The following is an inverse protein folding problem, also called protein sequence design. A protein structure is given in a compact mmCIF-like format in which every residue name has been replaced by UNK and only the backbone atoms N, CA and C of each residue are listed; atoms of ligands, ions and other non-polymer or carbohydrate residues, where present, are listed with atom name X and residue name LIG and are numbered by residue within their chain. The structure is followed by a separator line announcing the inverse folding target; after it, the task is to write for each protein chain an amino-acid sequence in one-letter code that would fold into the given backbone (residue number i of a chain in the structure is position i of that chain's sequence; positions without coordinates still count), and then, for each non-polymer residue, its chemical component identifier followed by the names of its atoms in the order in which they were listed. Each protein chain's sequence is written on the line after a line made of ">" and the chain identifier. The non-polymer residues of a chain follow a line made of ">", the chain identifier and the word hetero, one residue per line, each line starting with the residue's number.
data_IF_878617952588
#
_entry.id   IF_878617952588
#
_cell.length_a   1.000
_cell.length_b   1.000
_cell.length_c   1.000
_cell.angle_alpha   90.00
_cell.angle_beta   90.00
_cell.angle_gamma   90.00
#
_symmetry.space_group_name_H-M   'P 1'
#
loop_
_entity.id
_entity.type
_entity.pdbx_description
1 polymer ?
#
# COMPACT_ATOMS: atom_id res chain seq x y z
N UNK A 1 -12.68 -26.77 -28.04
CA UNK A 1 -12.24 -27.71 -26.44
C UNK A 1 -11.98 -26.17 -25.46
N UNK A 2 -12.56 -25.14 -25.51
CA UNK A 2 -11.78 -24.20 -24.60
C UNK A 2 -12.95 -23.41 -24.02
N UNK A 3 -13.09 -22.67 -22.70
CA UNK A 3 -13.84 -22.18 -21.93
C UNK A 3 -14.23 -23.05 -21.23
N UNK A 4 -13.79 -24.29 -20.52
CA UNK A 4 -14.42 -24.79 -19.50
C UNK A 4 -14.60 -24.56 -18.07
N UNK A 5 -13.71 -23.55 -18.45
CA UNK A 5 -12.58 -23.09 -16.89
C UNK A 5 -13.14 -21.94 -16.46
N UNK A 6 -13.78 -20.72 -17.07
CA UNK A 6 -13.82 -19.28 -16.58
C UNK A 6 -14.84 -19.28 -15.66
N UNK A 7 -16.04 -20.07 -15.56
CA UNK A 7 -16.63 -20.03 -14.42
C UNK A 7 -16.14 -20.44 -13.15
N UNK A 8 -15.40 -21.87 -13.30
CA UNK A 8 -14.92 -22.55 -12.67
C UNK A 8 -13.74 -22.03 -11.55
N UNK A 9 -12.74 -20.88 -12.61
CA UNK A 9 -11.85 -19.76 -11.94
C UNK A 9 -12.71 -19.07 -10.71
N UNK A 10 -13.83 -18.27 -11.29
CA UNK A 10 -14.91 -17.67 -10.50
C UNK A 10 -15.14 -18.46 -9.26
N UNK A 11 -15.36 -19.81 -9.40
CA UNK A 11 -16.36 -20.37 -7.67
C UNK A 11 -14.89 -21.01 -7.28
N UNK A 12 -13.38 -20.96 -7.68
CA UNK A 12 -12.70 -21.28 -6.87
C UNK A 12 -12.40 -20.41 -6.23
N UNK A 13 -12.19 -18.85 -6.70
CA UNK A 13 -12.23 -17.36 -5.84
C UNK A 13 -12.95 -17.20 -4.75
N UNK A 14 -14.16 -17.35 -5.38
CA UNK A 14 -15.55 -17.34 -4.47
C UNK A 14 -15.15 -18.01 -2.99
N UNK A 15 -14.90 -19.64 -3.20
CA UNK A 15 -14.43 -20.48 -1.84
C UNK A 15 -13.24 -19.84 -1.40
N UNK A 16 -12.69 -19.80 -1.80
CA UNK A 16 -11.09 -18.91 -0.88
C UNK A 16 -11.40 -17.14 -0.49
N UNK A 17 -11.81 -16.62 -0.98
CA UNK A 17 -12.75 -15.52 -0.26
C UNK A 17 -13.51 -15.71 1.05
N UNK A 18 -14.12 -16.85 0.82
CA UNK A 18 -15.53 -17.44 1.77
C UNK A 18 -14.01 -17.93 3.23
N UNK A 19 -13.16 -18.95 2.93
CA UNK A 19 -12.15 -19.23 3.43
C UNK A 19 -11.65 -18.42 4.40
N UNK A 20 -10.38 -17.70 3.40
CA UNK A 20 -9.63 -17.07 4.28
C UNK A 20 -10.15 -15.36 4.27
N UNK A 21 -11.53 -14.81 4.09
CA UNK A 21 -11.87 -13.47 4.32
C UNK A 21 -11.41 -12.66 3.32
N UNK A 22 -12.49 -11.73 3.13
CA UNK A 22 -12.15 -10.65 1.87
C UNK A 22 -11.27 -9.59 2.15
N UNK A 23 -10.73 -9.79 3.23
CA UNK A 23 -9.57 -8.62 3.89
C UNK A 23 -8.33 -9.42 3.86
N UNK A 24 -7.95 -10.71 4.14
CA UNK A 24 -6.87 -11.48 4.23
C UNK A 24 -5.65 -12.10 2.67
N UNK A 25 -6.76 -12.14 1.88
CA UNK A 25 -6.64 -12.67 0.35
C UNK A 25 -5.59 -11.52 0.20
N UNK A 26 -6.27 -9.91 -0.38
CA UNK A 26 -5.78 -8.91 -0.97
C UNK A 26 -4.53 -8.11 0.06
N UNK A 27 -4.57 -8.03 1.26
CA UNK A 27 -3.72 -7.72 2.60
C UNK A 27 -2.43 -9.30 1.75
N UNK A 28 -2.51 -10.09 2.16
CA UNK A 28 -1.61 -10.88 1.74
C UNK A 28 -0.90 -11.40 0.09
N UNK A 29 -1.87 -10.75 -0.98
CA UNK A 29 -1.27 -10.67 -2.27
C UNK A 29 -0.38 -9.25 -2.23
N UNK A 30 -0.71 -8.24 -1.60
CA UNK A 30 -0.11 -6.99 -2.02
C UNK A 30 1.36 -7.43 -0.82
N UNK A 31 1.33 -8.03 0.01
CA UNK A 31 2.76 -8.35 0.83
C UNK A 31 3.61 -9.46 -0.37
N UNK A 32 2.92 -10.45 -0.93
CA UNK A 32 3.52 -11.00 -1.75
C UNK A 32 3.74 -10.20 -3.06
N UNK A 33 3.39 -9.19 -3.65
CA UNK A 33 3.68 -8.93 -4.55
C UNK A 33 4.33 -7.71 -4.69
N UNK A 34 4.78 -7.04 -3.23
CA UNK A 34 5.97 -6.28 -3.30
C UNK A 34 6.83 -7.12 -3.10
N UNK A 35 7.16 -8.71 -2.41
CA UNK A 35 8.51 -9.01 -2.92
C UNK A 35 8.98 -9.67 -3.70
N UNK A 36 7.88 -10.33 -4.61
CA UNK A 36 7.83 -10.75 -6.12
C UNK A 36 8.32 -9.78 -7.29
N UNK A 37 7.69 -8.11 -6.63
CA UNK A 37 8.50 -6.87 -7.93
C UNK A 37 10.10 -6.75 -7.70
N UNK A 38 10.52 -6.71 -6.05
CA UNK A 38 11.86 -6.78 -5.83
C UNK A 38 12.81 -7.78 -6.38
N UNK A 39 12.20 -9.06 -6.40
CA UNK A 39 12.46 -10.02 -7.09
C UNK A 39 12.72 -9.92 -8.54
N UNK A 40 11.60 -9.88 -9.10
CA UNK A 40 11.78 -9.38 -10.48
C UNK A 40 12.65 -8.42 -10.89
N UNK A 41 12.53 -7.68 -10.10
CA UNK A 41 13.57 -6.37 -10.60
C UNK A 41 15.18 -6.47 -10.59
N UNK A 42 15.32 -7.51 -9.66
CA UNK A 42 17.06 -8.13 -9.22
C UNK A 42 16.82 -9.33 -10.10
N UNK A 43 16.37 -10.40 -10.43
CA UNK A 43 16.59 -10.90 -11.40
C UNK A 43 16.57 -10.13 -13.16
N UNK A 44 15.70 -9.30 -13.43
CA UNK A 44 15.30 -8.14 -14.24
C UNK A 44 16.99 -8.07 -14.77
N UNK A 45 17.69 -7.02 -14.08
CA UNK A 45 18.68 -6.85 -13.82
C UNK A 45 20.07 -7.78 -14.03
N UNK A 46 19.68 -8.93 -13.80
CA UNK A 46 20.66 -9.97 -14.15
C UNK A 46 20.57 -10.57 -15.31
N UNK A 47 19.15 -10.21 -15.90
CA UNK A 47 19.25 -10.69 -16.96
C UNK A 47 19.21 -9.51 -18.58
N UNK A 48 18.82 -8.80 -17.63
CA UNK A 48 19.51 -7.14 -18.40
C UNK A 48 20.62 -6.76 -18.77
N UNK A 49 21.77 -7.22 -17.94
CA UNK A 49 23.33 -7.08 -18.40
C UNK A 49 23.60 -7.37 -19.55
N UNK A 50 22.66 -8.29 -20.69
CA UNK A 50 22.71 -8.49 -21.82
C UNK A 50 21.89 -7.98 -22.86
N UNK A 51 20.61 -6.98 -22.31
CA UNK A 51 19.71 -5.68 -22.77
C UNK A 51 19.05 -5.09 -22.20
N UNK A 52 19.24 -3.86 -22.81
CA UNK A 52 18.42 -2.75 -21.89
C UNK A 52 16.98 -2.76 -22.17
N UNK A 53 16.52 -3.06 -20.92
CA UNK A 53 14.97 -2.06 -20.39
C UNK A 53 14.64 -1.18 -19.23
N UNK A 54 14.06 -0.11 -19.72
CA UNK A 54 13.36 0.99 -18.95
C UNK A 54 12.55 0.56 -18.42
N UNK A 55 12.18 0.68 -16.59
CA UNK A 55 11.07 0.73 -15.69
C UNK A 55 10.10 2.12 -15.88
N UNK A 56 9.17 2.51 -16.67
CA UNK A 56 8.33 3.02 -16.75
C UNK A 56 6.98 2.82 -15.97
N UNK A 57 6.72 3.67 -14.67
CA UNK A 57 5.75 3.72 -14.08
C UNK A 57 4.79 3.12 -14.12
N UNK A 58 4.12 2.82 -12.51
CA UNK A 58 2.38 2.74 -12.40
C UNK A 58 2.73 1.61 -10.93
N UNK A 59 2.43 2.42 -9.88
CA UNK A 59 2.00 2.10 -8.60
C UNK A 59 1.71 3.60 -8.22
N UNK A 60 1.41 4.72 -8.98
CA UNK A 60 0.55 5.65 -8.17
C UNK A 60 -0.02 5.35 -7.01
N UNK A 61 0.79 5.81 -5.76
CA UNK A 61 0.23 5.84 -4.16
C UNK A 61 -1.23 6.62 -4.42
N UNK A 62 -2.10 5.37 -4.11
CA UNK A 62 -3.06 6.04 -3.35
C UNK A 62 -2.90 6.21 -2.17
N UNK A 63 -2.85 7.64 -1.77
CA UNK A 63 -2.78 7.79 -0.05
C UNK A 63 -4.24 7.50 0.55
N UNK A 64 -3.80 6.35 0.98
CA UNK A 64 -5.00 6.03 2.05
C UNK A 64 -5.37 6.96 2.84
N UNK A 65 -6.34 7.67 2.90
CA UNK A 65 -6.27 8.92 3.76
C UNK A 65 -6.63 8.22 4.79
N UNK A 66 -5.72 8.39 5.87
CA UNK A 66 -6.34 8.77 7.25
C UNK A 66 -6.74 10.18 7.10
N UNK A 67 -8.48 9.82 7.50
CA UNK A 67 -9.42 10.67 8.04
C UNK A 67 -8.45 10.80 9.33
N UNK A 68 -8.09 11.63 9.73
CA UNK A 68 -7.38 12.61 10.97
C UNK A 68 -8.85 13.97 10.85
N UNK A 69 -9.91 13.70 11.72
CA UNK A 69 -10.66 14.49 11.60
C UNK A 69 -10.01 15.96 12.30
N UNK A 70 -9.42 16.77 11.74
CA UNK A 70 -9.67 18.03 12.08
C UNK A 70 -10.27 18.70 11.22
N UNK A 71 -11.40 19.01 11.63
CA UNK A 71 -12.28 20.24 11.65
C UNK A 71 -12.92 20.75 12.98
N UNK A 72 -12.81 21.80 13.68
CA UNK A 72 -12.49 23.43 13.64
C UNK A 72 -13.00 23.25 14.99
N UNK A 73 -12.15 24.86 15.26
CA UNK A 73 -12.29 25.99 15.88
C UNK A 73 -11.62 26.93 15.86
N UNK A 74 -11.51 28.31 15.22
CA UNK A 74 -10.79 29.43 15.67
C UNK A 74 -11.24 30.72 16.61
N UNK A 75 -10.78 31.27 17.21
CA UNK A 75 -11.31 32.68 18.43
C UNK A 75 -12.33 31.76 19.72
N UNK A 76 -11.70 31.48 20.99
CA UNK A 76 -12.05 31.98 22.33
C UNK A 76 -10.62 32.03 23.29
N UNK A 77 -10.38 33.56 23.45
CA UNK A 77 -9.86 34.20 24.46
C UNK A 77 -9.93 32.88 25.85
N UNK A 78 -9.07 32.91 26.61
CA UNK A 78 -7.96 33.47 27.34
C UNK A 78 -6.72 33.26 27.57
N UNK A 79 -5.76 34.09 27.64
CA UNK A 79 -4.94 34.84 28.16
C UNK A 79 -3.38 33.82 29.41
N UNK A 80 -2.35 33.78 29.48
CA UNK A 80 -1.28 34.43 29.27
C UNK A 80 0.08 33.62 29.61
N UNK A 81 0.66 33.93 27.87
CA UNK A 81 2.50 33.55 28.83
C UNK A 81 3.08 33.15 29.94
N UNK A 82 3.92 32.44 29.90
CA UNK A 82 5.09 32.41 30.86
C UNK A 82 6.16 31.78 29.95
N UNK A 83 7.37 32.87 30.08
CA UNK A 83 8.76 32.12 29.48
C UNK A 83 9.25 30.99 30.23
N UNK A 84 10.11 30.33 29.26
CA UNK A 84 11.08 29.16 29.76
C UNK A 84 11.90 29.37 31.23
N UNK A 85 12.08 29.19 32.14
CA UNK A 85 13.11 29.14 33.24
C UNK A 85 13.97 28.21 32.85
N UNK A 86 15.19 29.14 32.71
CA UNK A 86 16.31 29.35 33.42
C UNK A 86 17.53 28.62 32.72
N UNK A 87 18.49 28.88 31.41
CA UNK A 87 19.30 28.70 31.68
C UNK A 87 20.63 29.38 32.75
N UNK A 88 21.10 28.42 33.94
CA UNK A 88 22.17 29.25 34.49
C UNK A 88 23.28 28.08 34.68
N UNK A 89 23.82 28.89 33.57
CA UNK A 89 25.30 28.84 34.34
C UNK A 89 26.30 27.66 35.06
#
# INVERSE_FOLDING_TARGET
>A
MGAMSAWHWAVVLLVLVLLFGSAKLPAAARGLGRSLRIFKSEMQEMQSDGKQAEPGDAARELPASEQNPTVQNPAASTNPVTPPDKKTA
#
